data_IF_640213360997
#
_entry.id   IF_640213360997
#
_cell.length_a   1.000
_cell.length_b   1.000
_cell.length_c   1.000
_cell.angle_alpha   90.00
_cell.angle_beta   90.00
_cell.angle_gamma   90.00
#
_symmetry.space_group_name_H-M   'P 1'
#
loop_
_entity.id
_entity.type
_entity.pdbx_description
1 polymer ?
#
# COMPACT_ATOMS: atom_id res chain seq x y z
N UNK A 1 -70.83 -48.33 -9.19
CA UNK A 1 -69.77 -49.15 -8.26
C UNK A 1 -68.23 -48.62 -8.82
N UNK A 2 -68.25 -47.01 -9.59
CA UNK A 2 -67.19 -46.46 -10.19
C UNK A 2 -66.56 -45.30 -9.39
N UNK A 3 -67.00 -44.92 -8.45
CA UNK A 3 -66.78 -43.67 -7.82
C UNK A 3 -66.09 -43.83 -6.65
N UNK A 4 -65.67 -45.27 -5.87
CA UNK A 4 -65.19 -45.14 -4.80
C UNK A 4 -63.84 -45.66 -4.69
N UNK A 5 -62.88 -45.62 -6.23
CA UNK A 5 -61.54 -45.85 -6.56
C UNK A 5 -61.11 -44.87 -6.50
N UNK A 6 -61.26 -43.51 -6.89
CA UNK A 6 -60.74 -42.75 -7.12
C UNK A 6 -60.51 -41.60 -6.22
N UNK A 7 -60.77 -41.83 -4.95
CA UNK A 7 -60.32 -41.09 -3.68
C UNK A 7 -59.45 -41.96 -2.87
N UNK A 8 -58.69 -42.63 -2.99
CA UNK A 8 -58.11 -43.68 -2.35
C UNK A 8 -56.72 -43.40 -2.77
N UNK A 9 -56.42 -43.59 -4.55
CA UNK A 9 -55.56 -42.46 -4.96
C UNK A 9 -54.70 -41.18 -4.62
N UNK A 10 -56.07 -40.50 -4.59
CA UNK A 10 -55.35 -39.23 -3.73
C UNK A 10 -54.63 -38.82 -2.67
N UNK A 11 -55.44 -39.92 -1.58
CA UNK A 11 -54.47 -40.30 -0.06
C UNK A 11 -53.34 -40.26 -0.11
N UNK A 12 -52.47 -40.93 -1.06
CA UNK A 12 -51.03 -41.68 -0.55
C UNK A 12 -50.38 -40.37 -1.34
N UNK A 13 -50.52 -39.63 -2.53
CA UNK A 13 -50.09 -38.34 -3.17
C UNK A 13 -49.64 -37.66 -2.20
N UNK A 14 -50.83 -37.07 -1.24
CA UNK A 14 -50.52 -36.12 -0.33
C UNK A 14 -49.43 -36.42 0.86
N UNK A 15 -49.62 -37.72 1.33
CA UNK A 15 -48.66 -37.92 2.82
C UNK A 15 -47.57 -38.04 2.12
N UNK A 16 -46.97 -38.72 0.81
CA UNK A 16 -46.06 -38.14 0.16
C UNK A 16 -45.02 -37.36 0.32
N UNK A 17 -45.70 -36.20 -0.62
CA UNK A 17 -45.55 -34.23 -0.60
C UNK A 17 -45.54 -33.69 0.32
N UNK A 18 -45.97 -34.42 2.06
CA UNK A 18 -46.38 -33.58 3.06
C UNK A 18 -44.27 -33.93 3.90
N UNK A 19 -44.33 -35.41 3.92
CA UNK A 19 -43.01 -35.43 3.63
C UNK A 19 -41.75 -35.38 3.32
N UNK A 20 -41.83 -35.13 1.89
CA UNK A 20 -40.82 -34.29 1.42
C UNK A 20 -40.66 -32.97 1.57
N UNK A 21 -41.45 -32.41 1.94
CA UNK A 21 -41.90 -30.86 2.16
C UNK A 21 -41.40 -30.80 3.76
N UNK A 22 -41.37 -31.63 4.52
CA UNK A 22 -40.56 -31.92 6.22
C UNK A 22 -39.21 -32.03 6.26
N UNK A 23 -38.92 -33.31 5.30
CA UNK A 23 -37.39 -33.17 5.24
C UNK A 23 -36.89 -32.19 4.64
N UNK A 24 -37.22 -31.68 3.60
CA UNK A 24 -36.34 -30.14 2.93
C UNK A 24 -36.34 -29.36 3.63
N UNK A 25 -37.47 -29.24 4.85
CA UNK A 25 -37.38 -27.83 6.04
C UNK A 25 -36.41 -28.40 6.99
N UNK A 26 -35.79 -29.35 7.42
CA UNK A 26 -35.07 -30.26 8.27
C UNK A 26 -33.49 -30.07 7.41
N UNK A 27 -33.44 -30.07 6.64
CA UNK A 27 -32.40 -29.96 5.49
C UNK A 27 -32.06 -28.98 5.34
N UNK A 28 -32.78 -28.03 5.26
CA UNK A 28 -32.84 -26.36 5.09
C UNK A 28 -32.14 -25.66 6.46
N UNK A 29 -32.61 -26.06 7.54
CA UNK A 29 -32.37 -25.54 8.76
C UNK A 29 -31.01 -26.34 9.24
N UNK A 30 -30.52 -27.86 8.93
CA UNK A 30 -29.44 -28.15 9.06
C UNK A 30 -28.08 -27.49 8.49
N UNK A 31 -28.83 -27.30 7.15
CA UNK A 31 -27.09 -26.69 6.10
C UNK A 31 -27.41 -25.03 6.56
N UNK A 32 -28.29 -24.67 7.15
CA UNK A 32 -28.44 -23.12 8.06
C UNK A 32 -27.51 -23.16 9.60
N UNK A 33 -27.76 -24.21 10.05
CA UNK A 33 -27.62 -23.99 11.16
C UNK A 33 -25.13 -24.78 11.42
N UNK A 34 -25.13 -25.28 10.14
CA UNK A 34 -23.81 -25.76 9.75
C UNK A 34 -23.02 -24.57 8.98
N UNK A 35 -23.60 -23.91 8.30
CA UNK A 35 -23.24 -22.70 7.39
C UNK A 35 -22.77 -21.54 8.75
N UNK A 36 -23.86 -21.23 9.77
CA UNK A 36 -23.99 -20.35 11.00
C UNK A 36 -22.20 -20.63 11.75
N UNK A 37 -22.48 -22.41 12.29
CA UNK A 37 -21.07 -22.82 12.28
C UNK A 37 -19.81 -22.70 11.87
N UNK A 38 -20.08 -22.08 10.88
CA UNK A 38 -18.51 -22.55 9.90
C UNK A 38 -17.85 -20.86 10.11
N UNK A 39 -18.54 -19.74 10.98
CA UNK A 39 -17.45 -18.62 10.69
C UNK A 39 -17.09 -19.07 12.45
N UNK A 40 -15.79 -19.19 11.48
CA UNK A 40 -14.80 -19.55 12.61
C UNK A 40 -13.98 -18.50 12.61
N UNK A 41 -13.70 -17.71 14.12
CA UNK A 41 -13.48 -16.77 14.00
C UNK A 41 -12.50 -17.11 15.42
N UNK A 42 -11.78 -17.65 15.27
CA UNK A 42 -10.48 -18.52 16.14
C UNK A 42 -8.81 -17.76 16.00
N UNK A 43 -8.37 -17.11 16.80
CA UNK A 43 -7.09 -16.46 16.60
C UNK A 43 -7.29 -15.03 15.58
N UNK A 44 -8.65 -14.19 15.04
CA UNK A 44 -8.44 -13.48 15.27
C UNK A 44 -8.61 -11.99 16.20
N UNK A 45 -8.83 -12.27 17.47
CA UNK A 45 -8.54 -12.02 18.45
C UNK A 45 -7.28 -12.66 19.57
N UNK A 46 -6.24 -12.89 19.33
CA UNK A 46 -5.58 -13.80 19.96
C UNK A 46 -5.33 -12.81 21.31
N UNK A 47 -4.95 -13.75 22.73
CA UNK A 47 -5.02 -13.29 24.03
C UNK A 47 -3.38 -12.53 23.99
N UNK A 48 -3.12 -11.96 22.90
CA UNK A 48 -1.76 -10.72 22.64
C UNK A 48 -2.09 -9.67 22.57
N UNK A 49 -0.88 -8.36 23.26
CA UNK A 49 -1.25 -7.13 22.50
C UNK A 49 -0.52 -7.13 21.14
N UNK A 50 -1.57 -6.14 20.60
CA UNK A 50 -0.91 -5.71 19.16
C UNK A 50 -0.13 -4.07 19.54
N UNK A 51 1.08 -3.87 18.35
CA UNK A 51 1.58 -2.71 19.01
C UNK A 51 0.59 -1.44 19.30
N UNK A 52 -0.36 -0.92 18.61
CA UNK A 52 -1.64 0.03 18.71
C UNK A 52 -2.46 -0.24 19.63
N UNK A 53 -2.47 -1.56 20.23
CA UNK A 53 -3.66 -2.14 21.28
C UNK A 53 -3.78 -1.20 22.40
N UNK A 54 -4.96 -0.81 23.25
CA UNK A 54 -4.51 -0.34 24.08
C UNK A 54 -4.29 -0.99 25.64
N UNK A 55 -3.54 -0.75 26.34
CA UNK A 55 -3.59 -1.63 27.70
C UNK A 55 -3.80 -0.82 28.90
N UNK A 56 -4.56 -1.57 29.76
CA UNK A 56 -4.77 -1.17 31.10
C UNK A 56 -3.97 -1.47 32.13
N UNK A 57 -2.62 -2.15 31.51
CA UNK A 57 -1.76 -2.51 32.45
C UNK A 57 -0.88 -1.77 32.76
N UNK A 58 -0.65 -0.29 31.50
CA UNK A 58 0.44 0.71 31.97
C UNK A 58 -0.40 2.42 31.92
N UNK A 59 0.10 2.62 32.82
CA UNK A 59 -0.23 4.01 33.22
C UNK A 59 -0.98 5.41 31.88
N UNK A 60 0.21 4.80 30.92
CA UNK A 60 0.03 5.93 29.31
C UNK A 60 -1.73 4.88 28.19
N UNK A 61 -1.61 3.58 28.92
CA UNK A 61 -2.85 3.04 28.05
C UNK A 61 -2.28 2.68 26.48
N UNK A 62 -1.21 2.70 26.75
CA UNK A 62 -0.57 1.78 25.40
C UNK A 62 0.33 0.76 25.38
N UNK A 63 -0.12 -0.63 25.14
CA UNK A 63 0.84 -1.48 24.89
C UNK A 63 1.90 -1.48 23.95
N UNK A 64 2.17 -0.64 23.22
CA UNK A 64 3.46 -0.33 22.48
C UNK A 64 4.47 0.64 23.50
N UNK A 65 5.66 0.14 23.86
CA UNK A 65 6.26 0.63 24.92
C UNK A 65 7.87 1.68 24.48
N UNK A 66 7.85 2.46 24.97
CA UNK A 66 8.67 3.55 24.28
C UNK A 66 10.23 2.15 24.54
N UNK A 67 11.27 2.76 23.29
CA UNK A 67 12.72 2.49 23.47
C UNK A 67 13.52 2.87 25.07
N UNK A 68 13.84 1.96 25.54
CA UNK A 68 14.00 2.30 27.07
C UNK A 68 15.62 3.88 26.88
N UNK A 69 15.18 4.72 27.59
CA UNK A 69 16.24 6.00 27.43
C UNK A 69 17.63 5.07 27.61
N UNK A 70 18.73 5.41 26.51
CA UNK A 70 20.46 5.00 26.22
C UNK A 70 20.40 3.90 26.16
N UNK A 71 19.44 2.89 25.79
CA UNK A 71 19.60 2.10 24.69
C UNK A 71 20.11 2.15 23.27
N UNK A 72 20.40 1.64 22.47
CA UNK A 72 21.21 1.53 21.27
C UNK A 72 20.19 0.10 20.48
N UNK A 73 20.05 0.44 19.40
CA UNK A 73 18.84 -0.89 18.61
C UNK A 73 20.31 -1.73 18.68
N UNK A 74 19.37 -3.12 18.16
CA UNK A 74 20.46 -3.83 18.06
C UNK A 74 20.51 -3.71 16.17
N UNK A 75 20.20 -2.47 15.45
CA UNK A 75 20.73 -2.74 14.44
C UNK A 75 21.60 -1.81 13.87
N UNK A 76 23.09 -2.26 13.61
CA UNK A 76 24.45 -2.00 13.51
C UNK A 76 24.08 -1.37 12.01
N UNK A 77 23.64 -1.78 11.40
CA UNK A 77 23.37 -0.57 10.25
C UNK A 77 23.02 1.00 10.18
N UNK A 78 22.08 0.63 10.83
CA UNK A 78 21.35 1.83 11.24
C UNK A 78 22.66 3.04 11.35
N UNK A 79 23.36 3.12 12.56
CA UNK A 79 25.05 3.76 12.87
C UNK A 79 26.19 3.61 12.27
N UNK A 80 26.33 2.61 10.60
CA UNK A 80 27.19 2.31 10.14
C UNK A 80 27.17 3.22 8.57
N UNK A 81 25.63 3.59 8.77
CA UNK A 81 25.23 4.43 7.09
C UNK A 81 24.35 5.29 7.36
N UNK A 82 25.19 6.80 7.85
CA UNK A 82 24.35 8.14 8.36
C UNK A 82 23.37 8.37 7.01
N UNK A 83 23.78 7.92 5.66
CA UNK A 83 22.99 8.94 4.62
C UNK A 83 21.95 7.91 3.91
N UNK A 84 21.92 6.85 4.08
CA UNK A 84 21.51 5.76 4.12
C UNK A 84 19.95 5.76 5.02
N UNK A 85 20.22 5.59 6.57
CA UNK A 85 19.17 5.90 6.84
C UNK A 85 18.93 6.95 7.51
N UNK A 86 19.18 8.15 7.65
CA UNK A 86 18.36 9.18 8.04
C UNK A 86 18.43 10.52 7.02
N UNK A 87 19.02 10.40 6.01
CA UNK A 87 19.33 11.44 4.25
C UNK A 87 20.52 12.27 5.14
N UNK A 88 21.00 12.07 5.89
CA UNK A 88 22.28 13.21 6.60
C UNK A 88 23.33 12.67 6.02
N UNK A 89 24.54 14.12 5.62
CA UNK A 89 25.91 13.98 5.89
C UNK A 89 26.81 14.78 6.99
N UNK A 90 27.14 14.09 7.95
CA UNK A 90 27.65 14.96 9.20
C UNK A 90 26.59 16.01 9.74
N UNK A 91 25.53 14.91 9.79
CA UNK A 91 24.05 16.03 10.74
C UNK A 91 23.56 16.68 9.40
N UNK A 92 23.71 17.14 8.00
CA UNK A 92 23.12 17.59 7.27
C UNK A 92 22.43 17.26 6.34
N UNK A 93 21.21 17.52 5.95
CA UNK A 93 20.58 17.11 4.86
C UNK A 93 21.29 16.87 3.69
N UNK A 94 20.99 15.95 2.91
CA UNK A 94 22.25 15.48 1.79
C UNK A 94 21.64 15.88 0.81
N UNK A 95 22.30 15.95 -0.75
CA UNK A 95 21.71 15.80 -2.21
C UNK A 95 21.82 14.18 -2.73
N UNK A 96 22.78 13.75 -2.05
CA UNK A 96 23.56 12.56 -2.68
C UNK A 96 22.59 11.40 -2.29
N UNK A 97 22.80 10.37 -3.12
CA UNK A 97 21.61 9.32 -3.19
C UNK A 97 22.90 7.97 -2.66
N UNK A 98 21.98 7.59 -1.49
CA UNK A 98 23.12 6.36 -1.15
C UNK A 98 23.57 4.91 -2.24
N UNK A 99 22.81 4.87 -3.61
CA UNK A 99 22.30 3.96 -4.23
C UNK A 99 22.54 4.39 -5.61
N UNK A 100 23.17 4.33 -6.55
CA UNK A 100 23.06 4.36 -8.32
C UNK A 100 21.25 4.66 -8.43
N UNK A 101 20.92 5.55 -9.25
CA UNK A 101 19.84 5.99 -9.54
C UNK A 101 19.59 5.34 -10.95
N UNK A 102 18.61 3.62 -10.90
CA UNK A 102 18.62 3.30 -12.37
C UNK A 102 17.28 3.08 -12.66
N UNK A 103 16.55 2.67 -13.76
CA UNK A 103 15.83 3.02 -14.13
C UNK A 103 14.64 1.77 -13.27
N UNK A 104 15.28 0.99 -12.49
CA UNK A 104 14.42 -0.18 -11.49
C UNK A 104 13.98 1.06 -10.52
N UNK A 105 15.18 1.25 -10.41
CA UNK A 105 15.02 2.33 -8.89
C UNK A 105 13.85 3.69 -9.20
N UNK A 106 14.16 3.92 -10.29
CA UNK A 106 12.76 5.00 -11.01
C UNK A 106 11.73 4.35 -10.93
N UNK A 107 11.44 2.96 -11.46
CA UNK A 107 10.08 2.45 -11.23
C UNK A 107 9.92 1.51 -10.04
N UNK A 108 10.82 0.94 -9.23
CA UNK A 108 9.97 0.69 -7.72
C UNK A 108 9.55 2.07 -6.74
N UNK A 109 10.36 3.28 -7.27
CA UNK A 109 9.93 4.79 -6.58
C UNK A 109 8.39 5.04 -6.96
N UNK A 110 8.45 4.96 -8.89
CA UNK A 110 7.17 5.11 -9.18
C UNK A 110 5.44 4.30 -8.30
N UNK A 111 6.26 2.81 -8.58
CA UNK A 111 5.52 2.08 -7.51
C UNK A 111 4.64 1.96 -6.49
N UNK A 112 5.73 2.46 -5.45
CA UNK A 112 5.62 2.70 -4.38
C UNK A 112 4.87 4.36 -3.82
N UNK A 113 5.49 5.17 -5.08
CA UNK A 113 4.78 6.69 -4.57
C UNK A 113 3.12 6.54 -5.36
N UNK A 114 2.54 5.73 -6.16
CA UNK A 114 1.47 5.65 -6.34
C UNK A 114 0.82 4.74 -5.55
N UNK A 115 1.17 3.92 -4.15
CA UNK A 115 0.34 3.40 -3.29
C UNK A 115 0.23 4.30 -2.22
N UNK A 116 1.48 4.78 -2.08
CA UNK A 116 1.66 5.55 -0.37
C UNK A 116 1.37 7.28 -0.55
N UNK A 117 1.71 7.70 -1.59
CA UNK A 117 2.05 9.27 -1.86
C UNK A 117 1.27 9.65 -2.67
N UNK A 118 0.86 9.53 -3.70
CA UNK A 118 -0.47 10.22 -4.62
C UNK A 118 -1.71 10.19 -4.47
N UNK A 119 -2.23 9.29 -3.32
CA UNK A 119 -3.96 9.78 -2.60
C UNK A 119 -3.75 11.10 -1.94
N UNK A 120 -2.62 11.77 -1.38
CA UNK A 120 -2.48 12.99 -0.83
C UNK A 120 -1.85 13.83 -2.22
N UNK A 121 -0.85 13.36 -2.57
CA UNK A 121 -0.13 14.36 -3.03
C UNK A 121 -0.69 14.18 -4.80
N UNK A 122 -1.40 13.31 -5.36
CA UNK A 122 -1.50 13.28 -7.19
C UNK A 122 -0.28 12.72 -7.17
N UNK A 123 -0.38 12.27 -8.93
CA UNK A 123 0.24 11.35 -9.63
C UNK A 123 1.16 12.18 -10.24
N UNK A 124 1.12 13.24 -10.40
CA UNK A 124 1.74 14.67 -10.99
C UNK A 124 2.78 15.43 -9.80
N UNK A 125 2.26 14.97 -8.30
CA UNK A 125 2.58 15.77 -7.22
C UNK A 125 2.47 16.93 -7.00
N UNK A 126 1.61 17.60 -7.89
CA UNK A 126 0.72 18.94 -7.33
C UNK A 126 -0.28 18.85 -6.28
N UNK A 127 -0.31 17.77 -5.26
CA UNK A 127 -1.05 17.86 -4.22
C UNK A 127 -2.52 17.97 -4.33
N UNK A 128 -2.95 17.33 -5.26
CA UNK A 128 -4.13 17.22 -5.48
C UNK A 128 -5.11 15.80 -5.80
N UNK A 129 -4.37 15.21 -4.94
CA UNK A 129 -4.73 13.86 -5.19
C UNK A 129 -6.28 13.33 -4.33
N UNK A 130 -7.07 12.35 -4.31
CA UNK A 130 -8.28 11.86 -4.43
C UNK A 130 -8.43 12.32 -2.72
N UNK A 131 -7.60 11.79 -2.04
CA UNK A 131 -8.28 12.43 -0.21
C UNK A 131 -8.24 13.89 -0.70
N UNK A 132 -7.69 14.79 -1.07
CA UNK A 132 -7.67 16.16 -0.56
C UNK A 132 -8.74 16.28 -1.79
N UNK A 133 -8.98 15.82 -2.80
CA UNK A 133 -10.65 15.81 -3.40
C UNK A 133 -11.59 15.80 -2.32
N UNK A 134 -11.59 14.95 -1.09
CA UNK A 134 -12.77 14.65 -0.58
C UNK A 134 -12.28 15.38 0.56
N UNK A 135 -11.73 16.29 1.00
CA UNK A 135 -11.75 17.40 1.58
C UNK A 135 -10.43 17.52 2.93
N UNK A 136 -9.55 16.81 2.32
CA UNK A 136 -8.42 16.69 3.45
C UNK A 136 -7.71 17.75 3.22
N UNK A 137 -7.04 18.37 3.61
CA UNK A 137 -6.32 19.88 3.55
C UNK A 137 -4.76 19.32 2.53
N UNK A 138 -4.85 20.35 1.87
CA UNK A 138 -4.04 20.01 0.45
C UNK A 138 -2.70 20.10 0.75
N UNK A 139 -1.56 19.24 0.34
CA UNK A 139 -0.59 19.18 0.78
C UNK A 139 0.25 20.51 -0.49
N UNK A 140 1.40 20.72 -0.06
CA UNK A 140 2.09 21.40 -1.02
C UNK A 140 2.56 20.78 -2.55
N UNK A 141 2.65 21.46 -3.35
CA UNK A 141 2.99 20.43 -4.73
C UNK A 141 4.49 20.70 -4.65
N UNK A 142 5.06 19.60 -5.27
CA UNK A 142 6.75 19.29 -4.84
C UNK A 142 7.11 19.78 -6.47
N UNK A 143 6.02 20.88 -7.46
CA UNK A 143 6.90 21.87 -8.27
C UNK A 143 7.09 23.14 -7.45
N UNK A 144 7.19 23.79 -5.99
CA UNK A 144 7.19 24.68 -6.01
C UNK A 144 8.54 24.99 -5.81
N UNK A 145 9.23 26.38 -6.17
CA UNK A 145 10.68 26.81 -5.93
C UNK A 145 11.22 25.98 -4.46
N UNK A 146 10.25 26.25 -3.22
CA UNK A 146 11.26 25.56 -2.29
C UNK A 146 11.43 24.50 -1.93
N UNK A 147 10.44 23.50 -2.77
CA UNK A 147 10.53 22.04 -2.56
C UNK A 147 11.23 21.42 -3.63
N UNK A 148 11.27 21.80 -5.06
CA UNK A 148 12.27 22.16 -5.98
C UNK A 148 13.89 21.76 -5.52
N UNK A 149 14.38 22.94 -4.80
CA UNK A 149 15.70 23.41 -4.04
C UNK A 149 15.75 23.16 -2.92
N UNK A 150 14.86 21.68 -2.22
CA UNK A 150 15.16 21.00 -0.93
C UNK A 150 16.05 19.86 -1.34
N UNK A 151 17.07 20.01 -0.40
CA UNK A 151 17.75 18.39 -0.46
C UNK A 151 16.93 17.14 -0.74
N UNK A 152 18.24 16.01 -1.24
CA UNK A 152 17.34 15.30 -1.38
C UNK A 152 17.02 13.99 -0.13
N UNK A 153 17.73 14.44 1.27
CA UNK A 153 17.34 14.07 2.32
C UNK A 153 15.93 14.61 3.24
N UNK A 154 16.14 15.58 2.59
CA UNK A 154 14.80 16.33 3.38
C UNK A 154 13.72 15.72 2.95
N UNK A 155 13.36 14.95 2.11
CA UNK A 155 12.12 14.18 1.30
C UNK A 155 12.13 12.82 2.54
N UNK A 156 13.49 12.35 1.95
CA UNK A 156 13.60 11.37 3.19
C UNK A 156 13.32 11.30 4.58
N UNK A 157 13.77 12.78 4.64
CA UNK A 157 13.69 13.01 6.37
C UNK A 157 12.19 12.89 6.89
N UNK A 158 11.35 13.95 6.38
CA UNK A 158 9.41 14.07 6.20
C UNK A 158 9.26 12.89 5.82
N UNK A 159 9.33 11.86 5.11
CA UNK A 159 8.79 10.48 4.53
C UNK A 159 8.99 9.85 6.22
N UNK A 160 9.88 10.07 6.84
CA UNK A 160 10.60 9.15 8.32
C UNK A 160 9.90 9.40 9.12
N UNK A 161 10.02 10.77 9.43
CA UNK A 161 9.52 11.47 10.52
C UNK A 161 8.07 12.25 10.43
N UNK A 162 7.51 11.92 9.43
CA UNK A 162 6.21 12.78 8.75
C UNK A 162 6.65 14.62 9.15
N UNK A 163 5.55 15.32 8.68
CA UNK A 163 5.91 16.76 8.80
C UNK A 163 4.60 16.96 8.87
N UNK A 164 4.04 18.23 9.73
CA UNK A 164 2.83 19.19 10.44
C UNK A 164 1.75 17.81 10.20
N UNK A 165 0.72 17.90 8.99
CA UNK A 165 0.14 16.81 8.90
C UNK A 165 0.30 15.53 8.65
N UNK A 166 1.49 15.94 7.92
CA UNK A 166 1.40 14.41 7.16
C UNK A 166 2.44 13.38 8.50
N UNK A 167 1.63 12.09 8.21
CA UNK A 167 1.99 10.99 9.11
C UNK A 167 3.58 10.69 8.64
N UNK A 168 4.24 9.95 9.81
CA UNK A 168 5.53 8.93 9.47
C UNK A 168 5.36 7.86 8.52
N UNK A 169 6.25 7.50 7.57
CA UNK A 169 6.23 5.97 6.63
C UNK A 169 6.98 5.19 7.06
N UNK A 170 7.67 5.47 8.20
CA UNK A 170 9.35 4.82 8.60
C UNK A 170 8.38 3.30 9.08
N UNK A 171 7.88 2.87 9.55
CA UNK A 171 6.87 1.27 9.73
C UNK A 171 6.40 0.79 8.23
N UNK A 172 6.02 1.77 7.85
CA UNK A 172 5.41 0.75 6.41
C UNK A 172 6.40 0.78 5.14
N UNK A 173 7.05 1.49 5.23
CA UNK A 173 8.25 2.17 3.68
C UNK A 173 9.32 1.46 4.26
N UNK A 174 9.73 0.58 3.33
CA UNK A 174 11.56 0.12 3.87
C UNK A 174 12.26 1.46 3.24
N UNK A 175 13.65 1.27 3.79
CA UNK A 175 14.41 2.49 3.67
C UNK A 175 14.81 3.07 2.16
N UNK A 176 15.52 1.53 1.70
CA UNK A 176 15.75 1.47 0.21
C UNK A 176 14.69 1.71 -0.60
N UNK A 177 12.95 1.64 0.00
CA UNK A 177 11.65 2.06 -0.99
C UNK A 177 11.50 3.50 -1.14
N UNK A 178 12.09 3.73 0.36
CA UNK A 178 11.73 5.43 0.68
C UNK A 178 12.71 6.05 -0.15
N UNK A 179 13.83 5.98 -0.04
CA UNK A 179 15.14 6.64 -1.48
C UNK A 179 14.69 6.29 -2.81
N UNK A 180 14.09 5.29 -3.38
CA UNK A 180 13.38 5.30 -4.53
C UNK A 180 12.61 6.06 -4.73
N UNK A 181 11.66 6.26 -4.02
CA UNK A 181 10.71 7.11 -3.73
C UNK A 181 10.84 8.38 -3.74
N UNK A 182 12.20 9.45 -3.24
CA UNK A 182 12.74 10.29 -3.53
C UNK A 182 13.23 10.43 -5.04
N UNK A 183 14.17 9.39 -5.40
CA UNK A 183 14.23 9.54 -6.71
C UNK A 183 13.42 9.26 -7.68
N UNK A 184 12.73 8.87 -7.86
CA UNK A 184 10.91 9.05 -8.35
C UNK A 184 10.40 10.75 -8.49
N UNK A 185 10.17 11.32 -7.24
CA UNK A 185 9.80 12.67 -7.17
C UNK A 185 10.78 13.38 -7.66
N UNK A 186 12.00 13.19 -7.75
CA UNK A 186 12.99 14.67 -8.57
C UNK A 186 12.85 13.92 -9.85
N UNK A 187 12.79 12.99 -10.22
CA UNK A 187 12.24 12.45 -11.64
C UNK A 187 10.57 12.95 -12.26
N UNK A 188 9.89 13.21 -11.44
CA UNK A 188 8.76 14.22 -11.33
C UNK A 188 8.47 15.24 -11.56
N UNK A 189 9.76 16.19 -11.16
CA UNK A 189 9.99 17.58 -10.60
C UNK A 189 10.77 17.07 -11.81
N UNK A 190 11.85 17.35 -12.24
CA UNK A 190 12.67 17.19 -13.78
C UNK A 190 11.51 17.19 -14.48
N UNK A 191 10.76 16.41 -14.80
CA UNK A 191 9.78 16.14 -16.08
C UNK A 191 8.96 16.93 -16.42
N UNK A 192 9.01 17.89 -15.07
CA UNK A 192 7.32 19.00 -15.49
C UNK A 192 8.25 20.51 -15.74
N UNK A 193 9.75 20.19 -16.09
CA UNK A 193 10.45 21.69 -15.66
C UNK A 193 11.65 21.23 -17.05
N UNK A 194 11.78 19.90 -17.57
CA UNK A 194 12.54 19.67 -18.62
C UNK A 194 12.46 20.91 -19.99
N UNK A 195 13.52 21.13 -20.46
CA UNK A 195 14.09 21.86 -21.47
C UNK A 195 14.46 21.01 -22.39
N UNK A 196 14.45 21.63 -23.85
CA UNK A 196 14.68 20.46 -24.95
C UNK A 196 16.11 20.37 -24.88
N UNK A 197 16.83 20.89 -24.48
CA UNK A 197 18.12 20.84 -24.24
C UNK A 197 18.19 19.85 -23.52
N UNK A 198 17.82 19.43 -22.09
CA UNK A 198 17.59 18.11 -21.83
C UNK A 198 17.53 16.76 -22.18
N UNK A 199 16.93 16.75 -23.34
CA UNK A 199 16.81 15.35 -24.53
C UNK A 199 18.09 15.44 -25.16
N UNK A 200 18.68 13.99 -24.80
CA UNK A 200 19.82 14.18 -25.57
C UNK A 200 19.49 13.71 -26.93
N UNK A 201 20.53 14.29 -27.61
CA UNK A 201 20.56 14.92 -29.45
C UNK A 201 19.99 13.54 -30.33
N UNK A 202 20.83 12.13 -29.80
CA UNK A 202 20.10 11.00 -30.10
C UNK A 202 18.53 10.85 -30.13
N UNK A 203 18.05 11.77 -29.07
CA UNK A 203 16.68 11.09 -28.68
C UNK A 203 15.47 12.35 -29.14
N UNK A 204 16.00 13.26 -29.64
CA UNK A 204 15.14 14.43 -29.97
C UNK A 204 14.34 14.34 -30.89
N UNK A 205 14.47 13.32 -31.80
CA UNK A 205 13.61 13.24 -32.71
C UNK A 205 12.76 12.54 -32.09
N UNK A 206 12.22 11.56 -30.92
CA UNK A 206 11.23 11.16 -30.59
C UNK A 206 10.14 11.66 -30.25
N UNK A 207 10.73 13.19 -29.93
CA UNK A 207 9.63 14.27 -29.95
C UNK A 207 8.40 14.57 -30.34
N UNK A 208 9.13 14.44 -32.21
CA UNK A 208 7.90 14.37 -32.76
C UNK A 208 7.06 13.58 -32.97
N UNK A 209 7.56 11.96 -32.47
CA UNK A 209 6.41 10.85 -32.74
C UNK A 209 5.12 10.86 -31.69
N UNK A 210 3.97 10.99 -32.57
CA UNK A 210 2.92 10.50 -31.95
C UNK A 210 3.15 9.33 -30.30
N UNK A 211 2.72 9.68 -29.37
CA UNK A 211 2.78 8.80 -28.14
C UNK A 211 2.45 7.48 -28.76
N UNK A 212 2.76 6.33 -28.30
CA UNK A 212 2.37 5.46 -28.53
C UNK A 212 1.16 4.66 -27.57
N UNK A 213 -0.18 4.67 -27.82
CA UNK A 213 -0.96 4.38 -26.58
C UNK A 213 -0.93 3.67 -25.30
N UNK A 214 -0.77 4.28 -24.53
CA UNK A 214 -0.89 4.09 -22.87
C UNK A 214 -1.49 2.58 -22.69
N UNK A 215 -0.84 1.38 -23.14
CA UNK A 215 -1.17 0.03 -22.17
C UNK A 215 -2.54 0.37 -21.30
N UNK A 216 -3.63 0.26 -21.48
CA UNK A 216 -4.78 0.38 -20.12
C UNK A 216 -4.24 0.00 -18.80
N UNK A 217 -4.37 0.67 -17.82
CA UNK A 217 -3.91 0.92 -16.79
C UNK A 217 -3.99 -0.61 -15.83
N UNK A 218 -3.11 -1.61 -15.88
CA UNK A 218 -3.71 -2.98 -14.89
C UNK A 218 -2.32 -4.00 -15.66
N UNK A 219 -1.28 -4.02 -16.30
CA UNK A 219 -0.28 -5.04 -16.45
C UNK A 219 0.87 -4.21 -16.42
N UNK A 220 1.61 -3.93 -15.13
CA UNK A 220 3.13 -3.98 -15.10
C UNK A 220 3.77 -5.52 -16.35
N UNK A 221 4.68 -5.25 -16.87
CA UNK A 221 5.35 -6.07 -17.66
C UNK A 221 5.82 -7.13 -16.29
N UNK A 222 5.40 -8.09 -16.73
CA UNK A 222 5.87 -9.27 -15.50
C UNK A 222 7.85 -9.60 -15.46
N UNK A 223 8.09 -8.56 -14.65
CA UNK A 223 9.53 -8.73 -14.84
C UNK A 223 10.51 -9.72 -14.36
N UNK A 224 10.56 -10.77 -14.93
CA UNK A 224 11.60 -11.57 -14.70
C UNK A 224 12.31 -11.78 -13.53
N UNK A 225 12.20 -12.42 -12.74
CA UNK A 225 12.65 -12.53 -11.40
C UNK A 225 14.24 -13.10 -11.34
N UNK A 226 14.74 -12.36 -10.93
CA UNK A 226 16.43 -13.38 -11.15
C UNK A 226 16.37 -14.77 -11.21
N UNK A 227 16.39 -15.67 -11.53
CA UNK A 227 16.43 -17.24 -10.83
C UNK A 227 17.62 -17.32 -9.69
N UNK A 228 17.58 -17.72 -8.54
CA UNK A 228 18.63 -17.70 -7.90
C UNK A 228 19.31 -18.67 -8.67
N UNK A 229 21.17 -18.36 -8.56
CA UNK A 229 21.54 -19.84 -8.90
C UNK A 229 21.73 -20.16 -7.60
N UNK A 230 21.96 -21.48 -8.19
CA UNK A 230 22.19 -22.49 -6.86
C UNK A 230 24.00 -22.74 -6.55
N UNK A 231 23.95 -22.64 -5.34
CA UNK A 231 25.59 -23.06 -4.88
C UNK A 231 24.75 -24.18 -3.49
#
# INVERSE_FOLDING_TARGET
MRLKLLTAALGIGSWRLGSLRAALRVAIVVTAAAALGACRQDMHDAPRYEPLEASAFFTDASSARTPVANTVSRNPLADSDELLYTGKVNGVLANEFPMPITAAVLARGQERFNIFCAPCHGRTGQGDGMIVQRGMRKPPSFMEDRLRNAAAGYFFDVMTHGFGAMQDYAAQIPVEDRWAIVAYERALQFSQHAEIGDVPDDRRGDLDRPAAPRPASGQAPAGEAPRPEAR
#
